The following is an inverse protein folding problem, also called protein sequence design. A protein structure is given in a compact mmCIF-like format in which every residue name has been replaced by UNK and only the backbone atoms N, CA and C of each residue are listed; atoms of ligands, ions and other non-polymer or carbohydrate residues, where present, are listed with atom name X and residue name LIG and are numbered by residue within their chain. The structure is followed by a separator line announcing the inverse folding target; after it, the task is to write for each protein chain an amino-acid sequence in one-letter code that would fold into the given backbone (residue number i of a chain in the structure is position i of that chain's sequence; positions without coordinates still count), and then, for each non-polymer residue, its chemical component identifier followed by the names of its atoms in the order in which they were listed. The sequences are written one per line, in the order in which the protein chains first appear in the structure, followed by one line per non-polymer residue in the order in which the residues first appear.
data_IF_361958080424
#
_entry.id   IF_361958080424
#
_cell.length_a   1.000
_cell.length_b   1.000
_cell.length_c   1.000
_cell.angle_alpha   90.00
_cell.angle_beta   90.00
_cell.angle_gamma   90.00
#
_symmetry.space_group_name_H-M   'P 1'
#
loop_
_entity.id
_entity.type
_entity.pdbx_description
1 polymer ?
#
# COMPACT_ATOMS: atom_id res chain seq x y z
N UNK A 1 -5.62 -6.05 8.81
CA UNK A 1 -4.79 -7.29 8.27
C UNK A 1 -4.10 -7.53 9.41
N UNK A 2 -2.72 -6.69 9.75
CA UNK A 2 -1.67 -7.03 10.55
C UNK A 2 -2.26 -7.36 11.46
N UNK A 3 -3.32 -6.59 12.46
CA UNK A 3 -4.05 -6.74 13.92
C UNK A 3 -4.01 -8.37 14.02
N UNK A 4 -4.48 -8.80 12.92
CA UNK A 4 -5.43 -10.11 13.34
C UNK A 4 -3.55 -11.28 13.24
N UNK A 5 -2.61 -10.83 13.25
CA UNK A 5 -1.56 -11.21 13.46
C UNK A 5 -0.82 -11.02 14.72
N UNK A 6 -1.14 -10.18 15.20
CA UNK A 6 -0.52 -10.22 16.59
C UNK A 6 -1.43 -11.05 17.94
N UNK A 7 -0.01 -11.24 19.20
CA UNK A 7 -0.93 -12.12 19.93
C UNK A 7 -1.88 -11.02 21.33
N UNK A 8 -1.61 -10.05 20.97
CA UNK A 8 -2.08 -9.38 22.38
C UNK A 8 -1.99 -7.74 21.78
N UNK A 9 -3.05 -7.15 22.46
CA UNK A 9 -3.59 -5.36 22.26
C UNK A 9 -2.49 -4.72 22.00
N UNK A 10 -1.29 -4.56 22.91
CA UNK A 10 -0.06 -3.90 23.08
C UNK A 10 0.70 -4.19 21.88
N UNK A 11 0.60 -5.30 21.05
CA UNK A 11 1.80 -5.73 19.95
C UNK A 11 1.17 -5.49 19.07
N UNK A 12 -0.46 -4.82 18.66
CA UNK A 12 -1.00 -4.34 17.24
C UNK A 12 0.03 -2.66 16.69
N UNK A 13 0.24 -1.75 17.66
CA UNK A 13 0.44 -0.51 17.17
C UNK A 13 2.10 -0.76 16.57
N UNK A 14 3.11 -1.35 17.43
CA UNK A 14 4.25 -1.88 17.06
C UNK A 14 4.15 -2.50 15.67
N UNK A 15 3.50 -3.34 16.05
CA UNK A 15 3.91 -4.40 14.44
C UNK A 15 3.06 -3.51 13.05
N UNK A 16 2.08 -2.84 13.35
CA UNK A 16 1.59 -2.02 12.13
C UNK A 16 2.37 -0.98 11.85
N UNK A 17 3.17 -0.06 12.79
CA UNK A 17 4.12 0.61 12.76
C UNK A 17 5.51 0.07 11.77
N UNK A 18 5.88 -1.12 12.20
CA UNK A 18 6.63 -1.83 11.66
C UNK A 18 6.70 -2.11 10.17
N UNK A 19 5.58 -2.78 10.06
CA UNK A 19 5.13 -2.69 8.27
C UNK A 19 5.05 -2.12 7.44
N UNK A 20 4.57 -0.55 8.20
CA UNK A 20 4.31 0.13 7.19
C UNK A 20 5.58 1.00 7.38
N UNK A 21 6.33 0.74 8.23
CA UNK A 21 7.62 1.40 7.58
C UNK A 21 8.28 1.06 6.57
N UNK A 22 8.55 -0.96 6.78
CA UNK A 22 9.33 -1.28 5.25
C UNK A 22 8.58 -1.23 4.02
N UNK A 23 6.74 -1.76 4.22
CA UNK A 23 6.05 -1.11 2.83
C UNK A 23 6.73 0.42 2.04
N UNK A 24 6.52 1.41 3.19
CA UNK A 24 6.76 2.79 2.97
C UNK A 24 8.26 3.16 2.17
N UNK A 25 9.47 2.36 2.73
CA UNK A 25 10.93 2.50 2.40
C UNK A 25 10.74 1.34 0.84
N UNK A 26 10.06 0.25 0.80
CA UNK A 26 9.93 -0.08 -0.44
C UNK A 26 9.27 0.38 -2.00
N UNK A 27 8.08 1.10 -1.15
CA UNK A 27 7.21 1.67 -1.99
C UNK A 27 6.90 2.90 -2.68
N UNK A 28 8.49 3.82 -2.65
CA UNK A 28 8.74 5.22 -2.99
C UNK A 28 8.52 5.78 -1.96
N UNK A 29 7.79 5.75 -0.91
CA UNK A 29 7.24 7.18 -0.16
C UNK A 29 8.64 7.79 0.60
N UNK A 30 10.06 6.84 -0.04
CA UNK A 30 11.28 7.88 1.08
C UNK A 30 12.16 8.43 -0.29
N UNK A 31 11.78 7.57 -1.90
CA UNK A 31 12.43 8.37 -2.81
C UNK A 31 11.93 7.30 -3.68
N UNK A 32 11.77 8.54 -5.11
CA UNK A 32 10.99 8.30 -6.32
C UNK A 32 11.35 6.48 -6.81
N UNK A 33 9.99 5.83 -7.40
CA UNK A 33 10.51 4.85 -7.67
C UNK A 33 11.65 4.94 -9.16
N UNK A 34 11.85 5.70 -10.04
CA UNK A 34 12.31 6.31 -10.97
C UNK A 34 13.74 5.78 -10.61
N UNK A 35 14.54 6.05 -9.60
CA UNK A 35 15.94 6.26 -8.71
C UNK A 35 15.84 4.98 -8.70
N UNK A 36 15.19 4.27 -8.18
CA UNK A 36 15.25 2.48 -7.88
C UNK A 36 16.16 1.55 -8.87
N UNK A 37 16.44 0.51 -7.94
CA UNK A 37 16.89 -0.64 -9.05
C UNK A 37 16.12 -0.93 -9.92
N UNK A 38 15.88 -1.14 -11.06
CA UNK A 38 14.57 -1.82 -12.37
C UNK A 38 14.08 -2.99 -11.84
N UNK A 39 15.34 -3.99 -10.72
CA UNK A 39 14.55 -5.07 -10.25
C UNK A 39 13.41 -4.66 -9.08
N UNK A 40 14.13 -3.57 -8.40
CA UNK A 40 13.29 -3.56 -6.71
C UNK A 40 12.21 -2.69 -7.13
N UNK A 41 12.23 -1.44 -8.18
CA UNK A 41 10.96 -0.87 -8.83
C UNK A 41 9.70 -1.95 -9.28
N UNK A 42 10.05 -3.04 -10.19
CA UNK A 42 9.24 -4.03 -10.48
C UNK A 42 8.15 -4.58 -9.24
N UNK A 43 9.20 -4.73 -8.02
CA UNK A 43 8.91 -5.10 -6.84
C UNK A 43 7.90 -4.67 -6.28
N UNK A 44 8.37 -3.14 -6.09
CA UNK A 44 7.22 -2.34 -5.05
C UNK A 44 5.75 -2.40 -5.70
N UNK A 45 5.51 -2.83 -7.15
CA UNK A 45 4.19 -2.39 -7.49
C UNK A 45 3.15 -3.50 -6.71
N UNK A 46 3.91 -4.29 -5.98
CA UNK A 46 3.05 -5.34 -5.14
C UNK A 46 2.38 -4.79 -4.23
N UNK A 47 3.14 -3.65 -3.41
CA UNK A 47 2.92 -3.07 -2.45
C UNK A 47 1.55 -1.49 -2.93
N UNK A 48 0.83 -1.49 -2.15
CA UNK A 48 -0.11 -0.12 -2.04
C UNK A 48 0.56 1.37 -2.37
N UNK A 49 1.39 1.60 -1.91
CA UNK A 49 2.28 3.05 -1.69
C UNK A 49 2.88 3.26 -2.94
N UNK A 50 3.01 2.44 -4.05
CA UNK A 50 3.82 3.12 -5.12
C UNK A 50 2.80 3.53 -5.90
N UNK A 51 1.34 3.08 -6.18
CA UNK A 51 0.71 3.15 -7.11
C UNK A 51 0.05 4.88 -6.22
N UNK A 52 -0.05 5.08 -4.82
CA UNK A 52 -0.36 5.79 -4.86
C UNK A 52 0.75 7.41 -4.93
N UNK A 53 1.67 6.77 -4.91
CA UNK A 53 3.11 8.05 -5.16
C UNK A 53 2.50 8.32 -6.71
N UNK A 54 2.85 7.46 -7.40
CA UNK A 54 2.53 7.96 -8.53
C UNK A 54 1.77 8.82 -9.31
N UNK A 55 0.30 8.24 -8.64
CA UNK A 55 -0.92 9.02 -9.02
C UNK A 55 -1.06 10.44 -8.54
N UNK A 56 -0.17 10.50 -7.53
CA UNK A 56 -0.26 11.93 -6.85
C UNK A 56 0.91 12.79 -7.45
N UNK A 57 2.12 12.03 -8.13
CA UNK A 57 2.86 12.70 -9.12
C UNK A 57 2.70 12.84 -10.34
N UNK A 58 1.79 12.04 -10.87
CA UNK A 58 0.90 11.82 -11.73
C UNK A 58 -0.55 13.35 -11.89
N UNK A 59 -1.12 14.03 -10.77
CA UNK A 59 -1.52 15.08 -10.58
C UNK A 59 -0.63 16.26 -10.69
N UNK A 60 0.07 15.87 -9.69
CA UNK A 60 0.95 17.17 -9.16
C UNK A 60 1.83 17.82 -9.81
N UNK A 61 2.90 16.62 -10.26
CA UNK A 61 4.10 17.26 -11.52
C UNK A 61 3.90 17.32 -12.61
N UNK A 62 2.86 16.29 -12.89
CA UNK A 62 2.29 15.94 -14.52
C UNK A 62 1.51 16.64 -15.04
N UNK A 63 0.84 17.17 -14.47
CA UNK A 63 -0.64 17.38 -14.82
C UNK A 63 -1.55 16.64 -15.79
N UNK A 64 -1.88 15.46 -15.44
CA UNK A 64 -2.29 14.32 -15.97
C UNK A 64 -3.59 14.45 -15.28
N UNK A 65 -4.22 14.42 -16.56
CA UNK A 65 -6.17 14.46 -16.22
C UNK A 65 -6.17 12.94 -15.24
N UNK A 66 -7.60 13.34 -15.17
CA UNK A 66 -8.05 12.09 -14.00
C UNK A 66 -8.28 10.54 -14.36
N UNK A 67 -8.60 10.55 -16.03
CA UNK A 67 -8.07 9.29 -16.50
C UNK A 67 -6.91 8.88 -16.58
N UNK A 68 -5.89 9.41 -16.63
CA UNK A 68 -4.40 8.59 -16.20
C UNK A 68 -4.27 8.48 -15.42
N UNK A 69 -4.97 8.52 -13.99
CA UNK A 69 -4.66 8.14 -12.79
C UNK A 69 -5.90 7.36 -12.32
N UNK A 70 -6.95 7.02 -13.33
CA UNK A 70 -7.77 5.89 -12.76
C UNK A 70 -7.29 4.30 -12.60
N UNK A 71 -6.28 3.83 -13.32
CA UNK A 71 -5.52 2.52 -13.18
C UNK A 71 -4.88 2.84 -11.28
N UNK A 72 -4.37 3.59 -11.18
CA UNK A 72 -3.96 3.72 -9.70
C UNK A 72 -5.30 3.89 -8.27
N UNK A 73 -6.22 4.80 -9.24
CA UNK A 73 -7.46 4.44 -8.29
C UNK A 73 -7.99 3.24 -8.03
N UNK A 74 -8.31 2.32 -8.93
CA UNK A 74 -8.94 1.47 -9.63
C UNK A 74 -7.47 0.36 -8.68
N UNK A 75 -6.45 0.10 -8.29
CA UNK A 75 -5.17 -0.33 -7.58
C UNK A 75 -5.44 -0.22 -5.98
N UNK A 76 -5.89 1.01 -5.18
CA UNK A 76 -6.11 1.60 -4.54
C UNK A 76 -7.16 0.97 -3.90
N UNK A 77 -8.13 0.91 -4.58
CA UNK A 77 -9.57 0.83 -4.32
C UNK A 77 -9.81 -0.82 -3.97
N UNK A 78 -9.33 -1.81 -5.10
CA UNK A 78 -9.20 -3.22 -4.90
C UNK A 78 -8.07 -3.87 -3.81
N UNK A 79 -7.11 -3.15 -3.11
CA UNK A 79 -6.93 -2.98 -2.16
C UNK A 79 -7.39 -3.15 -0.94
N UNK A 80 -8.29 -1.63 -0.74
CA UNK A 80 -9.06 -1.50 0.30
C UNK A 80 -10.67 -2.11 0.38
N UNK A 81 -10.71 -2.89 -0.45
CA UNK A 81 -11.83 -3.85 -0.76
C UNK A 81 -11.18 -5.27 -0.26
N UNK A 82 -9.99 -5.74 -0.77
CA UNK A 82 -9.66 -6.80 -0.45
C UNK A 82 -9.29 -7.10 0.74
N UNK A 83 -8.15 -5.72 1.52
CA UNK A 83 -8.18 -5.83 2.89
C UNK A 83 -9.23 -6.10 3.64
N UNK A 84 -10.56 -5.01 3.28
CA UNK A 84 -11.69 -4.81 4.37
C UNK A 84 -11.94 -6.67 4.38
N UNK A 85 -12.56 -6.87 3.36
CA UNK A 85 -12.80 -8.47 2.80
C UNK A 85 -12.25 -9.17 3.70
N UNK A 86 -10.91 -9.45 3.89
CA UNK A 86 -9.68 -10.30 4.32
C UNK A 86 -10.05 -10.46 6.07
N UNK A 87 -10.22 -8.84 6.25
CA UNK A 87 -10.18 -8.69 8.00
C UNK A 87 -11.58 -8.95 8.17
N UNK A 88 -12.42 -8.91 7.59
CA UNK A 88 -14.03 -9.29 7.59
C UNK A 88 -14.58 -11.12 8.06
N UNK A 89 -13.46 -11.90 7.21
CA UNK A 89 -13.18 -13.16 6.95
C UNK A 89 -12.92 -13.77 8.16
N UNK A 90 -11.32 -12.94 8.43
CA UNK A 90 -10.42 -13.04 9.57
C UNK A 90 -11.74 -13.21 11.10
N UNK A 91 -12.13 -11.91 11.00
CA UNK A 91 -13.00 -11.81 12.08
C UNK A 91 -14.23 -13.29 12.06
N UNK A 92 -14.69 -13.74 10.96
CA UNK A 92 -15.62 -14.51 11.07
C UNK A 92 -15.21 -15.88 11.60
N UNK A 93 -13.82 -15.75 11.33
CA UNK A 93 -13.02 -17.13 11.71
C UNK A 93 -13.07 -17.40 13.03
N UNK A 94 -12.57 -16.54 13.80
CA UNK A 94 -12.64 -16.69 15.24
C UNK A 94 -14.25 -16.42 15.78
N UNK A 95 -15.11 -16.15 15.59
CA UNK A 95 -15.83 -15.69 15.82
C UNK A 95 -17.21 -17.36 15.94
#
# INVERSE_FOLDING_TARGET
VVAAAARSREQIIPLGLTVIMVVCSLGGCWWPLYEMPSWLSQISYAFLTPWAMEGIHDVILRERGLADVAPALGVLTAYGAGSALLGARLYRLEA
#
